data_IF_861673915773
#
_entry.id   IF_861673915773
#
_cell.length_a   1.000
_cell.length_b   1.000
_cell.length_c   1.000
_cell.angle_alpha   90.00
_cell.angle_beta   90.00
_cell.angle_gamma   90.00
#
_symmetry.space_group_name_H-M   'P 1'
#
loop_
_entity.id
_entity.type
_entity.pdbx_description
1 polymer ?
#
# COMPACT_ATOMS: atom_id res chain seq x y z
N UNK A 1 -7.68 -0.57 8.85
CA UNK A 1 -7.99 -0.95 7.71
C UNK A 1 -6.82 -1.33 6.53
N UNK A 2 -7.25 -2.49 5.97
CA UNK A 2 -6.16 -2.49 4.15
C UNK A 2 -6.60 -1.80 3.48
N UNK A 3 -5.77 -1.14 2.12
CA UNK A 3 -5.92 -0.46 1.92
C UNK A 3 -4.80 -0.95 0.26
N UNK A 4 -5.75 -1.10 -0.62
CA UNK A 4 -4.64 -1.60 -2.00
C UNK A 4 -4.60 -1.06 -2.90
N UNK A 5 -3.80 -0.40 -3.73
CA UNK A 5 -3.85 0.40 -5.35
C UNK A 5 -3.18 0.11 -6.50
N UNK A 6 -3.50 0.46 -7.03
CA UNK A 6 -3.65 -0.33 -9.11
C UNK A 6 -1.79 0.89 -9.00
N UNK A 7 -1.02 0.33 -9.87
CA UNK A 7 -0.08 0.65 -10.23
C UNK A 7 -0.49 1.04 -11.77
N UNK A 8 -0.85 2.25 -12.09
CA UNK A 8 -1.12 2.99 -13.32
C UNK A 8 -0.01 3.02 -14.41
N UNK A 9 -0.01 2.06 -15.46
CA UNK A 9 1.00 1.82 -16.39
C UNK A 9 0.91 3.28 -17.26
N UNK A 10 1.83 4.14 -18.15
CA UNK A 10 2.26 5.28 -18.33
C UNK A 10 0.70 5.58 -19.38
N UNK A 11 0.83 4.28 -20.05
CA UNK A 11 -0.75 4.54 -21.09
C UNK A 11 -2.20 4.18 -20.48
N UNK A 12 -2.45 4.37 -18.94
CA UNK A 12 -3.34 4.10 -18.28
C UNK A 12 -3.74 2.52 -19.25
N UNK A 13 -4.95 1.61 -17.48
CA UNK A 13 -5.71 0.67 -18.20
C UNK A 13 -6.71 1.58 -18.19
N UNK A 14 -7.50 1.01 -19.67
CA UNK A 14 -8.88 0.98 -20.00
C UNK A 14 -10.08 0.84 -19.10
N UNK A 15 -10.91 1.68 -18.57
CA UNK A 15 -11.94 1.77 -17.20
C UNK A 15 -12.73 0.16 -17.16
N UNK A 16 -12.34 -1.03 -18.26
CA UNK A 16 -13.13 -1.96 -18.08
C UNK A 16 -11.89 -2.79 -17.37
N UNK A 17 -10.95 -2.40 -18.05
CA UNK A 17 -9.38 -3.29 -17.54
C UNK A 17 -9.24 -2.59 -16.09
N UNK A 18 -9.49 -1.61 -15.58
CA UNK A 18 -9.28 -1.01 -14.20
C UNK A 18 -10.02 -1.51 -13.30
N UNK A 19 -11.32 -1.72 -13.71
CA UNK A 19 -12.34 -2.93 -12.91
C UNK A 19 -11.97 -3.91 -12.66
N UNK A 20 -11.64 -4.62 -13.63
CA UNK A 20 -10.98 -5.87 -13.75
C UNK A 20 -10.11 -6.00 -12.65
N UNK A 21 -8.94 -5.17 -12.71
CA UNK A 21 -7.73 -5.09 -11.84
C UNK A 21 -8.36 -4.34 -10.26
N UNK A 22 -9.22 -4.28 -9.86
CA UNK A 22 -9.46 -3.54 -8.93
C UNK A 22 -10.70 -4.84 -8.08
N UNK A 23 -11.19 -5.50 -9.15
CA UNK A 23 -11.87 -6.98 -9.27
C UNK A 23 -10.83 -8.05 -8.29
N UNK A 24 -10.13 -8.06 -8.91
CA UNK A 24 -8.73 -9.10 -8.49
C UNK A 24 -8.62 -8.74 -7.29
N UNK A 25 -7.98 -7.29 -6.90
CA UNK A 25 -7.21 -7.10 -5.51
C UNK A 25 -8.23 -7.34 -4.93
N UNK A 26 -9.34 -7.08 -4.92
CA UNK A 26 -10.47 -7.31 -3.85
C UNK A 26 -10.38 -8.56 -3.66
N UNK A 27 -10.56 -9.60 -4.68
CA UNK A 27 -10.55 -11.03 -4.50
C UNK A 27 -9.44 -11.52 -4.09
N UNK A 28 -8.35 -10.92 -4.18
CA UNK A 28 -7.10 -11.46 -3.72
C UNK A 28 -7.01 -11.39 -2.34
N UNK A 29 -7.59 -10.28 -1.48
CA UNK A 29 -7.44 -9.99 0.06
C UNK A 29 -8.81 -11.04 0.67
N UNK A 30 -9.77 -10.87 -0.22
CA UNK A 30 -10.83 -12.21 0.50
C UNK A 30 -10.36 -13.69 0.15
N UNK A 31 -9.82 -14.08 -0.56
CA UNK A 31 -8.96 -15.49 -0.99
C UNK A 31 -7.93 -15.59 0.48
N UNK A 32 -7.71 -14.47 0.44
CA UNK A 32 -5.83 -14.25 1.32
C UNK A 32 -6.40 -14.51 3.07
N UNK A 33 -7.77 -13.80 3.14
CA UNK A 33 -8.01 -13.98 4.39
C UNK A 33 -8.94 -15.17 5.00
N UNK A 34 -10.05 -15.63 4.13
CA UNK A 34 -9.82 -16.92 3.94
C UNK A 34 -8.79 -17.89 4.07
N UNK A 35 -7.97 -18.46 3.32
CA UNK A 35 -6.41 -19.07 4.02
C UNK A 35 -5.80 -18.80 5.17
N UNK A 36 -5.42 -17.98 5.63
CA UNK A 36 -4.67 -17.07 6.62
C UNK A 36 -6.10 -17.23 7.70
N UNK A 37 -7.23 -17.57 7.60
CA UNK A 37 -8.39 -17.80 8.91
C UNK A 37 -9.44 -18.15 7.84
N UNK A 38 -10.68 -18.97 9.04
CA UNK A 38 -11.41 -20.03 8.87
C UNK A 38 -12.36 -18.38 8.64
N UNK A 39 -12.45 -18.17 7.10
CA UNK A 39 -13.42 -17.06 6.54
C UNK A 39 -14.44 -17.17 5.72
N UNK A 40 -15.55 -17.49 6.05
CA UNK A 40 -16.92 -18.01 5.17
C UNK A 40 -17.28 -16.41 4.17
N UNK A 41 -17.40 -16.34 3.11
CA UNK A 41 -17.60 -15.51 2.53
C UNK A 41 -19.16 -15.87 2.45
N UNK A 42 -20.45 -14.63 2.87
CA UNK A 42 -21.49 -14.72 3.20
C UNK A 42 -22.41 -14.01 2.25
N UNK A 43 -21.87 -12.76 1.95
CA UNK A 43 -22.55 -12.50 0.39
C UNK A 43 -21.94 -11.29 -0.10
N UNK A 44 -22.20 -10.92 -1.36
CA UNK A 44 -21.60 -9.47 -2.28
C UNK A 44 -22.43 -8.54 -2.50
N UNK A 45 -22.34 -7.36 -2.09
CA UNK A 45 -23.40 -6.06 -2.36
C UNK A 45 -22.95 -5.20 -3.12
N UNK A 46 -23.52 -4.57 -4.75
CA UNK A 46 -23.64 -3.89 -5.38
C UNK A 46 -23.90 -2.43 -5.16
N UNK A 47 -23.42 -1.39 -5.17
CA UNK A 47 -24.26 0.41 -4.84
C UNK A 47 -23.51 0.95 -5.19
N UNK A 48 -24.27 2.65 -5.09
CA UNK A 48 -23.53 3.23 -6.18
C UNK A 48 -23.97 4.83 -5.07
N UNK A 49 -22.79 5.38 -5.30
CA UNK A 49 -22.00 6.23 -4.11
C UNK A 49 -21.73 5.87 -3.57
N UNK A 50 -22.12 5.44 -1.78
CA UNK A 50 -21.32 5.06 -0.90
C UNK A 50 -22.07 3.27 -0.71
N UNK A 51 -21.44 2.43 0.10
CA UNK A 51 -21.51 0.96 0.65
C UNK A 51 -23.07 0.93 1.10
N UNK A 52 -23.54 1.67 1.93
CA UNK A 52 -25.09 1.93 2.29
C UNK A 52 -25.99 1.95 1.05
N UNK A 53 -25.62 2.01 0.06
CA UNK A 53 -26.91 2.61 -0.83
C UNK A 53 -27.05 1.41 -1.93
N UNK A 54 -27.29 0.31 -0.84
CA UNK A 54 -27.29 -0.76 -1.93
C UNK A 54 -28.27 -1.07 -2.55
N UNK A 55 -27.83 -1.83 -3.84
CA UNK A 55 -28.48 -2.21 -5.20
C UNK A 55 -29.05 -3.26 -5.80
N UNK A 56 -28.23 -4.05 -5.41
CA UNK A 56 -28.09 -5.59 -6.08
C UNK A 56 -26.99 -6.12 -4.82
N UNK A 57 -27.73 -7.66 -4.26
CA UNK A 57 -26.98 -8.21 -3.79
C UNK A 57 -26.79 -9.78 -4.21
N UNK A 58 -25.62 -10.46 -4.30
CA UNK A 58 -24.99 -11.74 -5.21
C UNK A 58 -24.34 -12.64 -4.42
N UNK A 59 -23.67 -13.47 -4.63
CA UNK A 59 -22.95 -14.71 -4.30
C UNK A 59 -21.68 -14.39 -5.22
N UNK A 60 -20.92 -14.65 -4.92
CA UNK A 60 -19.36 -15.00 -5.34
C UNK A 60 -18.44 -16.58 -4.43
N UNK A 61 -18.07 -16.99 -5.78
CA UNK A 61 -17.55 -17.93 -4.71
C UNK A 61 -16.22 -17.27 -4.61
N UNK A 62 -15.52 -17.83 -4.13
CA UNK A 62 -14.11 -16.95 -3.18
C UNK A 62 -13.42 -18.46 -2.95
N UNK A 63 -12.78 -19.22 -3.18
CA UNK A 63 -11.60 -20.03 -3.43
C UNK A 63 -10.31 -19.72 -3.60
N UNK A 64 -10.25 -19.01 -5.10
CA UNK A 64 -8.82 -18.26 -5.44
C UNK A 64 -9.75 -17.26 -6.33
N UNK A 65 -8.48 -16.42 -6.73
CA UNK A 65 -8.64 -15.41 -7.59
C UNK A 65 -8.66 -15.99 -9.27
N UNK A 66 -9.72 -16.20 -9.05
CA UNK A 66 -10.36 -16.89 -10.91
C UNK A 66 -11.19 -15.68 -11.84
N UNK A 67 -11.02 -16.11 -13.03
CA UNK A 67 -11.73 -15.22 -13.90
C UNK A 67 -13.36 -15.02 -14.06
N UNK A 68 -13.81 -16.03 -13.62
CA UNK A 68 -15.27 -15.81 -13.18
C UNK A 68 -15.38 -14.83 -12.37
N UNK A 69 -15.17 -15.26 -11.27
CA UNK A 69 -14.94 -14.69 -9.87
C UNK A 69 -14.75 -12.95 -10.12
N UNK A 70 -13.21 -12.63 -11.07
CA UNK A 70 -13.54 -11.37 -11.36
C UNK A 70 -14.36 -10.89 -12.49
N UNK A 71 -14.38 -11.67 -13.30
CA UNK A 71 -16.25 -11.00 -14.52
C UNK A 71 -17.26 -10.79 -13.47
N UNK A 72 -18.03 -11.30 -12.82
CA UNK A 72 -19.06 -11.44 -11.95
C UNK A 72 -18.80 -10.02 -11.27
N UNK A 73 -17.65 -9.60 -10.41
CA UNK A 73 -17.53 -8.63 -9.72
C UNK A 73 -17.39 -7.17 -10.62
N UNK A 74 -16.64 -7.58 -11.81
CA UNK A 74 -16.20 -6.20 -13.48
C UNK A 74 -17.21 -6.26 -13.57
N UNK A 75 -18.81 -6.60 -13.75
CA UNK A 75 -19.66 -6.52 -14.47
C UNK A 75 -20.12 -5.59 -14.05
N UNK A 76 -20.40 -5.68 -12.13
CA UNK A 76 -21.53 -5.00 -11.19
C UNK A 76 -20.44 -3.68 -11.42
N UNK A 77 -19.33 -3.57 -10.92
CA UNK A 77 -18.47 -2.13 -11.46
C UNK A 77 -18.57 -1.67 -12.73
N UNK A 78 -19.09 -2.09 -13.25
CA UNK A 78 -19.62 -1.08 -14.55
C UNK A 78 -20.80 -0.43 -14.57
N UNK A 79 -21.77 -1.02 -13.75
CA UNK A 79 -23.22 -0.22 -13.91
C UNK A 79 -23.06 0.61 -12.11
N UNK A 80 -22.24 0.27 -10.96
CA UNK A 80 -22.45 0.72 -9.84
C UNK A 80 -20.62 1.43 -9.28
N UNK A 81 -20.76 1.67 -8.34
CA UNK A 81 -19.86 2.81 -7.76
C UNK A 81 -18.78 1.89 -7.12
N UNK A 82 -19.45 0.58 -6.66
CA UNK A 82 -18.12 -0.15 -6.18
C UNK A 82 -19.74 -1.43 -5.27
N UNK A 83 -18.17 -2.44 -4.97
CA UNK A 83 -19.16 -3.76 -4.40
C UNK A 83 -18.37 -3.84 -3.16
N UNK A 84 -19.49 -4.50 -2.38
CA UNK A 84 -18.94 -4.97 -0.77
C UNK A 84 -18.77 -6.60 -0.82
N UNK A 85 -17.81 -6.76 -0.21
CA UNK A 85 -17.85 -8.36 -0.22
C UNK A 85 -17.62 -8.50 1.49
N UNK A 86 -18.90 -9.36 1.80
CA UNK A 86 -18.98 -9.30 3.12
C UNK A 86 -18.39 -10.73 3.78
N UNK A 87 -17.10 -10.70 4.99
CA UNK A 87 -16.73 -11.67 5.09
C UNK A 87 -17.24 -12.20 6.64
N UNK A 88 -17.25 -13.16 7.29
CA UNK A 88 -17.42 -13.72 8.65
C UNK A 88 -16.64 -14.89 9.05
N UNK A 89 -15.90 -14.51 10.33
CA UNK A 89 -15.02 -15.30 10.75
C UNK A 89 -14.08 -15.39 12.18
N UNK A 90 -12.82 -16.26 11.68
CA UNK A 90 -11.44 -16.03 12.60
C UNK A 90 -10.07 -15.73 12.01
N UNK A 91 -9.61 -14.89 12.81
CA UNK A 91 -7.88 -14.64 12.08
C UNK A 91 -6.94 -14.74 13.51
N UNK A 92 -6.94 -16.27 13.82
CA UNK A 92 -6.28 -16.61 14.87
C UNK A 92 -7.34 -16.48 15.95
N UNK A 93 -6.77 -16.11 16.75
CA UNK A 93 -8.23 -15.61 18.38
C UNK A 93 -9.17 -14.49 17.83
N UNK A 94 -9.10 -13.59 16.98
CA UNK A 94 -9.70 -12.65 16.62
C UNK A 94 -10.97 -13.14 15.61
N UNK A 95 -12.48 -12.88 16.79
CA UNK A 95 -13.61 -12.58 15.97
C UNK A 95 -13.87 -11.24 14.88
N UNK A 96 -14.13 -11.91 13.64
CA UNK A 96 -14.12 -10.65 12.65
C UNK A 96 -15.21 -10.90 11.72
N UNK A 97 -15.92 -9.99 11.45
CA UNK A 97 -16.69 -9.70 10.39
C UNK A 97 -15.73 -8.55 9.46
N UNK A 98 -15.59 -9.07 8.13
CA UNK A 98 -15.01 -7.80 7.75
C UNK A 98 -15.66 -7.36 6.20
N UNK A 99 -15.69 -6.38 5.64
CA UNK A 99 -16.31 -5.84 4.79
C UNK A 99 -15.14 -5.35 3.85
N UNK A 100 -15.23 -5.45 2.49
CA UNK A 100 -14.11 -5.53 1.32
C UNK A 100 -14.85 -4.91 -0.07
N UNK A 101 -14.24 -3.48 0.37
CA UNK A 101 -14.67 -2.55 -0.31
C UNK A 101 -13.85 -2.28 -1.64
N UNK A 102 -14.80 -2.69 -2.97
CA UNK A 102 -13.70 -3.01 -4.12
C UNK A 102 -15.06 -1.83 -5.31
N UNK A 103 -13.72 -0.62 -5.22
CA UNK A 103 -14.56 0.29 -6.10
C UNK A 103 -14.38 0.76 -7.80
N UNK A 104 -15.47 1.10 -8.33
CA UNK A 104 -15.24 1.13 -9.79
C UNK A 104 -14.28 2.16 -10.22
N UNK A 105 -13.79 3.14 -9.50
CA UNK A 105 -12.73 4.17 -9.64
C UNK A 105 -12.09 4.53 -8.39
N UNK A 106 -10.57 5.03 -8.27
CA UNK A 106 -10.14 4.98 -7.79
C UNK A 106 -10.67 6.14 -6.24
N UNK A 107 -11.28 7.33 -7.14
CA UNK A 107 -11.93 8.33 -6.41
C UNK A 107 -13.07 8.50 -5.95
N UNK A 108 -13.62 7.37 -5.66
CA UNK A 108 -15.09 7.05 -5.43
C UNK A 108 -14.96 7.31 -3.92
N UNK A 109 -13.98 6.36 -3.27
CA UNK A 109 -14.06 6.81 -1.31
C UNK A 109 -13.25 8.18 -1.28
N UNK A 110 -13.01 8.84 -2.06
CA UNK A 110 -12.42 10.14 -1.48
C UNK A 110 -13.54 11.29 -2.02
N UNK A 111 -14.37 10.98 -2.71
CA UNK A 111 -15.51 11.65 -3.16
C UNK A 111 -16.76 11.83 -2.33
N UNK A 112 -16.47 10.25 -1.84
CA UNK A 112 -17.86 9.63 -0.82
C UNK A 112 -17.26 10.13 0.74
N UNK A 113 -16.14 11.13 0.70
CA UNK A 113 -15.93 11.11 2.09
C UNK A 113 -15.31 10.48 3.12
N UNK A 114 -14.87 9.07 2.27
CA UNK A 114 -14.41 7.58 3.21
C UNK A 114 -12.75 7.59 3.38
N UNK A 115 -12.26 8.09 2.36
CA UNK A 115 -10.67 8.12 2.54
C UNK A 115 -10.06 9.47 2.27
N UNK A 116 -9.09 9.97 2.72
CA UNK A 116 -8.60 11.31 2.67
C UNK A 116 -7.39 10.92 1.23
N UNK A 117 -7.39 9.80 0.48
CA UNK A 117 -6.77 9.82 -0.48
C UNK A 117 -7.36 8.17 -1.52
N UNK A 118 -6.98 8.21 -2.96
CA UNK A 118 -7.75 7.48 -3.75
C UNK A 118 -7.32 5.78 -3.69
N UNK A 119 -8.19 5.18 -3.38
CA UNK A 119 -7.98 3.51 -3.38
C UNK A 119 -8.75 3.24 -4.15
N UNK A 120 -8.62 1.77 -4.38
CA UNK A 120 -9.53 0.70 -5.54
C UNK A 120 -9.78 -0.37 -4.57
N UNK A 121 -8.99 -0.50 -3.71
CA UNK A 121 -9.96 -1.62 -2.13
C UNK A 121 -9.91 -0.71 -1.23
N UNK A 122 -10.74 -1.20 -0.39
CA UNK A 122 -10.54 -0.92 1.09
C UNK A 122 -11.13 -2.10 1.83
N UNK A 123 -10.29 -2.75 2.74
CA UNK A 123 -11.09 -3.58 4.16
C UNK A 123 -11.22 -3.41 5.24
N UNK A 124 -12.11 -3.56 6.09
CA UNK A 124 -12.51 -3.06 6.98
C UNK A 124 -12.94 -4.12 8.36
N UNK A 125 -11.96 -4.67 9.30
CA UNK A 125 -12.31 -5.12 10.10
C UNK A 125 -12.96 -4.74 11.39
N UNK A 126 -14.09 -5.58 11.80
CA UNK A 126 -15.39 -5.32 12.77
C UNK A 126 -15.27 -6.41 13.91
N UNK A 127 -14.35 -6.46 15.05
CA UNK A 127 -14.51 -7.79 15.58
C UNK A 127 -14.23 -7.64 17.00
N UNK A 128 -13.90 -8.55 17.53
CA UNK A 128 -12.86 -8.50 19.10
C UNK A 128 -11.95 -9.94 18.76
N UNK A 129 -10.90 -9.29 19.97
CA UNK A 129 -9.82 -10.37 20.55
C UNK A 129 -10.54 -10.56 22.11
N UNK A 130 -10.08 -12.04 22.89
CA UNK A 130 -10.87 -12.10 24.25
C UNK A 130 -11.45 -10.99 24.69
N UNK A 131 -12.79 -10.41 23.82
CA UNK A 131 -13.75 -9.54 24.26
C UNK A 131 -13.62 -8.07 23.84
N UNK A 132 -11.92 -7.86 23.55
CA UNK A 132 -11.43 -6.28 23.47
C UNK A 132 -11.95 -6.11 21.82
N UNK A 133 -12.58 -4.79 21.47
CA UNK A 133 -13.13 -4.38 20.34
C UNK A 133 -11.48 -4.38 19.36
N UNK A 134 -11.48 -4.93 18.26
CA UNK A 134 -10.46 -4.38 17.38
C UNK A 134 -11.32 -3.68 16.03
N UNK A 135 -10.43 -2.45 16.18
CA UNK A 135 -10.99 -0.97 15.18
C UNK A 135 -10.27 -1.62 13.64
N UNK A 136 -8.91 -2.07 13.56
CA UNK A 136 -8.01 -2.22 12.71
C UNK A 136 -7.25 -3.25 12.65
N UNK A 137 -6.96 -4.02 10.83
CA UNK A 137 -5.68 -4.63 10.89
C UNK A 137 -4.40 -4.23 11.26
N UNK A 138 -4.38 -2.85 11.92
CA UNK A 138 -3.07 -2.40 12.46
C UNK A 138 -2.78 -2.89 13.64
N UNK A 139 -3.70 -2.94 14.28
CA UNK A 139 -4.09 -3.17 15.58
C UNK A 139 -4.06 -4.66 15.80
N UNK A 140 -4.57 -5.82 14.60
CA UNK A 140 -4.26 -6.88 14.80
C UNK A 140 -2.88 -7.43 14.67
N UNK A 141 -1.86 -6.42 14.17
CA UNK A 141 -0.44 -6.91 14.11
C UNK A 141 0.31 -6.66 15.64
N UNK A 142 -0.42 -6.43 16.56
CA UNK A 142 -0.04 -6.51 18.12
C UNK A 142 -0.63 -7.54 18.79
N UNK A 143 -2.27 -7.85 18.35
CA UNK A 143 -3.11 -8.72 19.11
C UNK A 143 -2.53 -10.21 18.45
N UNK A 144 -2.33 -10.03 17.10
CA UNK A 144 -2.39 -11.49 16.54
C UNK A 144 -1.50 -11.66 15.48
N UNK A 145 -0.88 -11.32 15.98
CA UNK A 145 0.92 -11.53 14.87
C UNK A 145 1.02 -12.37 14.16
N UNK A 146 1.48 -13.80 14.23
CA UNK A 146 1.17 -14.88 13.49
C UNK A 146 0.34 -14.56 12.57
N UNK A 147 -1.27 -14.28 12.49
CA UNK A 147 -2.45 -14.63 11.78
C UNK A 147 -2.10 -13.54 11.15
N UNK A 148 -1.66 -12.25 11.01
CA UNK A 148 -1.07 -11.15 9.91
C UNK A 148 -0.11 -11.54 9.09
N UNK A 149 0.80 -12.35 9.86
CA UNK A 149 1.68 -12.47 9.01
C UNK A 149 1.84 -13.69 8.39
N UNK A 150 0.54 -14.47 8.18
CA UNK A 150 0.53 -15.49 7.38
C UNK A 150 -0.53 -14.90 6.46
N UNK A 151 -1.85 -13.82 7.13
CA UNK A 151 -2.85 -12.67 5.72
C UNK A 151 -1.56 -12.45 4.58
N UNK A 152 -0.96 -11.46 5.39
CA UNK A 152 0.68 -10.85 4.75
C UNK A 152 1.02 -12.00 3.30
N UNK A 153 1.21 -13.13 3.82
CA UNK A 153 1.78 -14.11 2.67
C UNK A 153 1.00 -14.66 2.08
N UNK A 154 -0.24 -14.50 2.25
CA UNK A 154 -1.34 -15.57 1.57
C UNK A 154 -1.95 -14.28 0.67
N UNK A 155 -1.72 -13.31 0.65
CA UNK A 155 -2.18 -12.09 0.12
C UNK A 155 -0.72 -12.23 -1.06
N UNK A 156 0.61 -11.78 -0.80
CA UNK A 156 0.82 -11.79 -1.57
C UNK A 156 1.01 -12.79 -2.73
N UNK A 157 0.75 -14.65 -2.21
CA UNK A 157 0.73 -15.84 -2.84
C UNK A 157 -0.53 -15.50 -3.75
N UNK A 158 -1.64 -15.02 -4.00
CA UNK A 158 -2.66 -15.11 -4.61
C UNK A 158 -2.89 -13.37 -5.75
N UNK A 159 -2.12 -12.45 -5.15
CA UNK A 159 -1.43 -11.74 -6.35
C UNK A 159 -0.37 -11.91 -7.48
N UNK A 160 0.41 -13.70 -6.97
CA UNK A 160 0.98 -14.13 -7.80
C UNK A 160 0.62 -15.03 -8.58
N UNK A 161 -0.26 -15.71 -8.32
CA UNK A 161 -1.38 -16.64 -9.19
C UNK A 161 -1.86 -16.41 -10.19
N UNK A 162 -2.63 -14.62 -9.66
CA UNK A 162 -3.47 -14.58 -10.42
C UNK A 162 -2.91 -13.81 -11.98
N UNK A 163 -3.43 -13.74 -12.83
CA UNK A 163 -3.34 -13.02 -13.97
C UNK A 163 -4.53 -12.60 -14.86
N UNK A 164 -4.22 -11.60 -15.40
CA UNK A 164 -5.24 -10.89 -15.98
C UNK A 164 -4.76 -10.06 -17.54
N UNK A 165 -5.73 -10.13 -18.25
CA UNK A 165 -5.73 -9.52 -19.43
C UNK A 165 -6.59 -8.36 -19.31
N UNK A 166 -5.61 -7.79 -19.54
CA UNK A 166 -5.81 -6.08 -19.50
C UNK A 166 -5.51 -5.58 -20.79
N UNK A 167 -6.61 -4.59 -20.85
CA UNK A 167 -6.45 -3.36 -22.64
C UNK A 167 -5.81 -1.46 -21.45
N UNK A 168 -4.65 -1.34 -22.38
CA UNK A 168 -4.02 -0.01 -22.28
C UNK A 168 -4.16 0.67 -23.27
N UNK A 169 -3.51 2.21 -23.10
CA UNK A 169 -3.36 2.53 -24.63
C UNK A 169 -2.43 2.01 -25.92
N UNK A 170 -1.55 1.55 -25.09
CA UNK A 170 -0.45 0.49 -26.38
C UNK A 170 -1.32 -1.18 -26.39
N UNK A 171 -2.33 -1.38 -26.44
CA UNK A 171 -2.53 -2.38 -26.64
C UNK A 171 -3.48 -3.35 -25.26
N UNK A 172 -3.67 -4.69 -25.49
CA UNK A 172 -3.93 -5.76 -24.73
C UNK A 172 -2.98 -6.83 -24.45
N UNK A 173 -2.56 -7.15 -23.14
CA UNK A 173 -1.38 -7.64 -22.57
C UNK A 173 -2.11 -8.72 -21.75
N UNK A 174 -1.87 -9.64 -21.44
CA UNK A 174 -2.16 -10.48 -19.99
C UNK A 174 -0.38 -9.87 -18.65
N UNK A 175 -1.15 -9.52 -17.75
CA UNK A 175 -0.27 -9.20 -16.96
C UNK A 175 -0.83 -10.00 -15.25
N UNK A 176 0.42 -10.39 -14.98
CA UNK A 176 0.47 -11.02 -13.49
C UNK A 176 -0.59 -9.66 -12.12
N UNK A 177 -0.76 -10.22 -11.38
CA UNK A 177 -1.65 -9.38 -10.63
C UNK A 177 -0.43 -8.37 -9.44
N UNK A 178 0.45 -8.87 -9.58
CA UNK A 178 1.41 -8.09 -8.93
C UNK A 178 1.97 -6.93 -9.36
N UNK A 179 1.95 -6.83 -11.00
CA UNK A 179 2.71 -6.14 -11.50
C UNK A 179 1.38 -4.43 -11.78
N UNK A 180 0.49 -5.23 -11.42
CA UNK A 180 -0.67 -4.08 -11.29
C UNK A 180 -0.92 -3.61 -9.82
N UNK A 181 -0.65 -4.36 -8.54
CA UNK A 181 -0.69 -4.01 -7.65
C UNK A 181 0.72 -2.77 -6.90
N UNK A 182 0.38 -1.79 -7.00
CA UNK A 182 1.57 -0.19 -6.46
C UNK A 182 1.73 -0.98 -5.03
N UNK A 183 0.56 -0.61 -4.53
CA UNK A 183 1.17 -0.52 -2.52
C UNK A 183 -0.39 -1.05 -2.21
N UNK A 184 0.14 -2.24 -1.07
CA UNK A 184 -0.86 -2.44 -0.47
C UNK A 184 -0.15 -2.03 1.14
N UNK A 185 -1.11 -1.69 2.23
CA UNK A 185 -0.55 -1.55 3.40
C UNK A 185 -2.06 -1.50 4.08
N UNK A 186 -1.76 -1.72 5.96
CA UNK A 186 -2.18 -1.85 6.91
C UNK A 186 -1.91 0.06 7.62
N UNK A 187 -3.37 0.37 8.11
CA UNK A 187 -3.55 1.74 8.43
C UNK A 187 -4.62 1.62 9.77
N UNK A 188 -4.00 2.18 10.68
CA UNK A 188 -4.83 2.34 11.78
C UNK A 188 -6.29 2.98 12.26
N UNK A 189 -6.04 4.04 11.16
CA UNK A 189 -7.68 4.99 10.64
C UNK A 189 -7.51 5.26 9.32
N UNK A 190 -9.02 5.84 8.97
CA UNK A 190 -8.38 6.57 7.45
C UNK A 190 -7.14 7.60 7.15
N UNK A 191 -5.96 7.26 7.92
CA UNK A 191 -4.84 8.00 7.41
C UNK A 191 -3.67 7.24 7.24
N UNK A 192 -2.75 7.53 6.11
CA UNK A 192 -1.92 6.72 5.73
C UNK A 192 -0.13 6.60 6.21
N UNK A 193 0.09 7.85 7.23
CA UNK A 193 0.99 8.70 7.73
C UNK A 193 1.71 7.70 8.39
N UNK A 194 1.18 6.15 9.06
CA UNK A 194 2.24 5.46 9.61
C UNK A 194 1.33 4.01 9.41
N UNK A 195 1.20 3.88 7.94
CA UNK A 195 0.39 2.92 7.60
C UNK A 195 1.84 1.77 7.43
N UNK A 196 1.56 0.63 7.98
CA UNK A 196 2.43 -0.89 7.67
C UNK A 196 2.41 -0.90 6.39
N UNK A 197 3.40 -0.36 5.64
CA UNK A 197 3.37 -1.68 4.32
C UNK A 197 3.88 -2.95 4.44
N UNK A 198 2.86 -3.50 3.46
CA UNK A 198 2.71 -4.81 3.01
C UNK A 198 3.36 -5.68 2.30
N UNK A 199 2.48 -4.67 0.73
CA UNK A 199 3.33 -4.77 -0.41
C UNK A 199 3.55 -2.89 -1.41
N UNK A 200 4.83 -3.26 -1.87
CA UNK A 200 5.48 -1.74 -2.67
C UNK A 200 6.23 -2.69 -4.17
N UNK A 201 5.62 -1.88 -4.76
CA UNK A 201 6.04 -1.51 -6.04
C UNK A 201 6.03 -0.84 -7.01
N UNK A 202 6.63 0.04 -7.70
CA UNK A 202 7.78 -0.02 -7.66
C UNK A 202 8.84 0.35 -6.28
N UNK A 203 8.93 -0.61 -5.52
CA UNK A 203 9.21 -0.51 -4.01
C UNK A 203 9.55 1.24 -3.69
N UNK A 204 11.01 1.20 -4.38
CA UNK A 204 11.82 2.87 -4.16
C UNK A 204 10.75 3.75 -4.10
N UNK A 205 9.69 3.98 -5.46
CA UNK A 205 8.86 5.10 -5.68
C UNK A 205 8.23 5.21 -4.61
N UNK A 206 7.47 3.78 -4.20
CA UNK A 206 6.35 3.48 -3.10
C UNK A 206 6.91 4.26 -1.89
N UNK A 207 8.33 3.92 -1.32
CA UNK A 207 8.50 4.36 -0.11
C UNK A 207 9.15 5.88 -0.26
N UNK A 208 9.57 6.46 -1.65
CA UNK A 208 9.92 8.05 -1.35
C UNK A 208 8.49 8.73 -2.04
N UNK A 209 7.51 8.51 -1.79
CA UNK A 209 5.81 9.22 -1.74
C UNK A 209 5.45 8.63 -0.53
N UNK A 210 5.36 7.81 0.39
CA UNK A 210 5.23 7.69 1.85
C UNK A 210 6.31 9.01 2.27
N UNK A 211 7.24 8.67 2.34
CA UNK A 211 8.64 9.37 2.89
C UNK A 211 8.60 10.94 2.29
N UNK A 212 7.70 11.44 1.15
CA UNK A 212 7.73 12.69 0.65
C UNK A 212 6.13 13.77 1.83
N UNK A 213 5.86 12.16 1.96
CA UNK A 213 4.62 12.87 2.98
C UNK A 213 4.59 13.13 4.14
N UNK A 214 5.75 12.61 4.99
CA UNK A 214 6.64 12.85 5.89
C UNK A 214 7.71 14.12 6.03
N UNK A 215 8.57 14.65 4.96
CA UNK A 215 9.12 15.44 4.76
C UNK A 215 8.44 16.79 5.09
N UNK A 216 9.04 17.72 6.01
CA UNK A 216 8.81 19.08 5.97
C UNK A 216 8.30 20.05 4.52
N UNK A 217 7.09 20.48 4.65
CA UNK A 217 6.09 21.02 3.77
C UNK A 217 7.10 22.09 2.71
N UNK A 218 8.25 22.62 3.58
CA UNK A 218 9.02 24.15 3.08
C UNK A 218 10.06 23.46 2.21
N UNK A 219 10.49 22.13 3.14
CA UNK A 219 11.89 21.45 2.30
C UNK A 219 11.65 20.71 1.27
N UNK A 220 10.21 19.89 1.25
CA UNK A 220 10.54 18.98 0.22
C UNK A 220 9.78 19.24 -1.03
N UNK A 221 9.33 20.85 -1.30
CA UNK A 221 9.40 21.43 -2.17
C UNK A 221 10.75 21.71 -3.24
N UNK A 222 11.82 21.98 -2.40
CA UNK A 222 12.50 22.30 -2.91
C UNK A 222 13.48 20.72 -3.87
N UNK A 223 13.30 19.53 -3.03
CA UNK A 223 13.93 18.71 -4.28
C UNK A 223 12.49 17.83 -4.98
N UNK A 224 11.32 18.54 -4.76
CA UNK A 224 9.74 17.76 -5.63
C UNK A 224 9.75 16.39 -4.99
N UNK A 225 8.55 15.56 -5.86
CA UNK A 225 8.76 14.36 -5.94
C UNK A 225 9.74 13.81 -6.65
N UNK A 226 10.43 14.30 -7.77
CA UNK A 226 11.05 13.44 -8.61
C UNK A 226 12.50 13.69 -7.58
N UNK A 227 13.25 14.90 -6.94
CA UNK A 227 14.08 14.48 -6.02
C UNK A 227 14.25 13.81 -5.53
N UNK A 228 13.06 13.84 -4.82
CA UNK A 228 13.18 12.71 -3.52
C UNK A 228 12.83 11.13 -4.29
N UNK A 229 12.69 10.45 -4.93
CA UNK A 229 12.45 9.41 -5.90
C UNK A 229 14.01 9.30 -6.02
N UNK A 230 14.27 10.04 -6.83
CA UNK A 230 15.95 10.20 -7.36
C UNK A 230 16.59 9.80 -5.71
N UNK A 231 17.00 10.50 -4.50
CA UNK A 231 17.60 10.46 -3.52
C UNK A 231 17.44 9.29 -3.10
N UNK A 232 16.10 8.43 -2.80
CA UNK A 232 15.75 7.41 -2.76
C UNK A 232 16.14 5.73 -3.04
N UNK A 233 15.99 5.99 -4.48
CA UNK A 233 16.41 5.18 -5.77
C UNK A 233 18.13 4.84 -5.60
N UNK A 234 18.82 5.97 -5.17
CA UNK A 234 20.20 5.97 -5.54
C UNK A 234 20.86 5.59 -3.97
N UNK A 235 19.94 5.40 -2.58
CA UNK A 235 20.06 4.98 -1.95
C UNK A 235 19.55 3.78 -0.79
N UNK A 236 18.71 3.33 -2.09
CA UNK A 236 18.55 1.80 -1.93
C UNK A 236 18.69 0.86 -1.15
N UNK A 237 19.59 0.52 -1.77
CA UNK A 237 20.64 -0.33 -0.36
C UNK A 237 20.67 -0.03 1.15
N UNK A 238 21.08 0.65 1.12
CA UNK A 238 21.01 1.64 2.56
C UNK A 238 19.51 1.74 3.22
N UNK A 239 19.17 2.13 2.35
CA UNK A 239 17.30 1.87 3.09
C UNK A 239 17.18 0.89 3.16
N UNK A 240 17.34 -0.38 2.50
CA UNK A 240 17.13 -1.56 2.42
C UNK A 240 17.51 -1.98 3.89
N UNK A 241 18.99 -1.88 3.72
CA UNK A 241 19.61 -2.55 5.43
C UNK A 241 19.11 -2.00 6.63
N UNK A 242 18.44 -0.37 6.38
CA UNK A 242 18.03 0.24 7.60
C UNK A 242 16.27 -0.46 7.96
N UNK A 243 15.70 -1.10 6.68
CA UNK A 243 14.34 -1.88 6.76
C UNK A 243 14.68 -2.73 7.62
N UNK A 244 15.72 -3.80 7.07
CA UNK A 244 15.88 -5.38 7.58
C UNK A 244 16.33 -5.01 8.79
N UNK A 245 16.37 -3.69 9.86
CA UNK A 245 16.50 -4.24 10.94
C UNK A 245 14.82 -3.97 12.01
N UNK A 246 14.19 -3.36 11.28
CA UNK A 246 12.50 -3.36 11.71
C UNK A 246 11.36 -4.53 11.14
N UNK A 247 12.09 -5.06 9.89
CA UNK A 247 10.92 -6.27 9.35
C UNK A 247 11.06 -6.93 8.49
N UNK A 248 10.53 -8.05 8.56
CA UNK A 248 10.95 -9.19 7.65
C UNK A 248 10.67 -8.72 6.30
N UNK A 249 11.76 -8.89 5.80
CA UNK A 249 11.67 -8.28 4.08
C UNK A 249 11.85 -9.14 3.43
N UNK A 250 11.36 -9.56 2.33
CA UNK A 250 11.39 -9.76 1.21
C UNK A 250 11.59 -9.32 -0.28
N UNK A 251 12.89 -9.29 -0.67
CA UNK A 251 13.02 -8.23 -1.97
C UNK A 251 13.22 -9.48 -3.24
N UNK A 252 12.19 -8.97 -4.08
CA UNK A 252 12.03 -8.99 -5.34
C UNK A 252 12.67 -8.62 -6.54
N UNK A 253 13.76 -8.57 -6.58
CA UNK A 253 15.13 -8.04 -7.45
C UNK A 253 13.98 -7.54 -9.24
N UNK A 254 13.90 -9.03 -9.38
CA UNK A 254 13.06 -8.78 -10.60
C UNK A 254 11.63 -8.08 -11.11
N UNK A 255 10.99 -8.29 -9.89
CA UNK A 255 10.12 -7.34 -9.91
C UNK A 255 10.07 -6.14 -9.76
N UNK A 256 11.24 -5.72 -9.20
CA UNK A 256 10.97 -3.93 -7.92
C UNK A 256 10.29 -3.91 -7.33
N UNK A 257 10.07 -4.78 -6.21
CA UNK A 257 8.96 -4.76 -5.50
C UNK A 257 9.82 -5.21 -4.02
N UNK A 258 8.94 -4.72 -2.86
CA UNK A 258 9.47 -5.39 -1.85
C UNK A 258 8.09 -5.65 -0.88
N UNK A 259 8.20 -7.13 0.09
CA UNK A 259 7.15 -7.33 1.40
C UNK A 259 7.98 -6.65 2.47
N UNK A 260 7.36 -6.04 2.98
CA UNK A 260 7.32 -5.71 4.38
C UNK A 260 6.48 -6.49 5.29
N UNK A 261 6.74 -7.02 6.59
CA UNK A 261 6.01 -7.59 7.98
C UNK A 261 6.63 -6.80 8.97
N UNK A 262 6.06 -6.39 9.85
CA UNK A 262 7.09 -5.81 10.99
C UNK A 262 7.87 -7.13 11.95
N UNK A 263 8.35 -7.17 12.20
CA UNK A 263 9.26 -7.56 13.16
C UNK A 263 7.91 -8.24 14.54
N UNK A 264 8.36 -8.95 15.18
CA UNK A 264 7.71 -9.33 16.34
C UNK A 264 8.42 -8.59 17.17
N UNK A 265 8.37 -7.70 17.76
CA UNK A 265 8.88 -6.88 18.99
C UNK A 265 7.72 -6.20 19.72
N UNK A 266 8.09 -6.01 21.15
CA UNK A 266 6.51 -5.65 22.12
C UNK A 266 6.39 -3.89 21.91
N UNK A 267 5.49 -3.94 21.41
CA UNK A 267 4.77 -4.01 20.51
C UNK A 267 5.56 -4.06 19.20
N UNK A 268 4.92 -4.93 18.05
CA UNK A 268 5.02 -4.23 16.66
C UNK A 268 4.95 -3.03 16.08
N UNK A 269 3.76 -2.61 16.08
CA UNK A 269 3.16 -1.10 15.43
C UNK A 269 4.07 -0.42 15.98
N UNK A 270 4.34 -0.36 17.78
CA UNK A 270 5.32 0.86 18.38
C UNK A 270 6.12 0.91 17.12
N UNK A 271 7.49 -0.40 17.28
CA UNK A 271 8.39 0.17 16.27
C UNK A 271 8.59 0.04 14.90
N UNK A 272 7.29 -0.07 14.38
CA UNK A 272 6.73 0.46 12.87
C UNK A 272 6.65 1.68 13.12
N UNK A 273 6.06 2.15 13.88
CA UNK A 273 5.99 4.16 14.50
C UNK A 273 7.22 4.36 14.49
N UNK A 274 8.24 4.27 15.43
CA UNK A 274 9.83 4.15 15.34
C UNK A 274 10.31 4.17 14.43
N UNK A 275 10.24 2.93 14.12
CA UNK A 275 11.07 3.17 12.51
C UNK A 275 10.80 4.40 11.29
N UNK A 276 9.51 4.84 11.13
CA UNK A 276 9.15 5.67 10.65
C UNK A 276 9.42 6.80 10.89
N UNK A 277 9.12 7.45 11.87
CA UNK A 277 9.82 8.48 12.60
C UNK A 277 11.52 9.01 12.33
N UNK A 278 11.82 7.81 12.53
CA UNK A 278 13.29 7.91 12.18
C UNK A 278 13.63 8.10 11.17
N UNK A 279 13.21 7.32 10.28
CA UNK A 279 13.03 7.70 8.75
C UNK A 279 13.06 9.25 8.14
N UNK A 280 11.69 9.54 8.86
CA UNK A 280 11.42 11.24 8.53
C UNK A 280 12.44 12.29 9.35
N UNK A 281 13.01 12.03 10.31
CA UNK A 281 14.22 12.65 10.90
C UNK A 281 15.04 12.64 9.89
N UNK A 282 15.70 11.22 9.36
CA UNK A 282 16.68 11.34 8.73
C UNK A 282 16.49 11.62 7.53
N UNK A 283 15.57 11.95 6.64
CA UNK A 283 14.85 12.82 5.76
C UNK A 283 15.04 14.10 6.02
N UNK A 284 14.59 14.40 7.06
CA UNK A 284 14.86 15.69 7.61
C UNK A 284 16.03 16.58 7.57
N UNK A 285 16.69 15.77 8.66
CA UNK A 285 18.79 16.20 8.66
C UNK A 285 19.02 16.52 7.65
N UNK A 286 18.78 15.20 6.61
CA UNK A 286 19.71 15.17 5.35
C UNK A 286 18.65 16.11 3.86
N UNK A 287 17.57 17.08 4.14
CA UNK A 287 16.91 17.80 3.54
C UNK A 287 17.72 19.66 4.44
N UNK A 288 17.43 19.24 5.33
CA UNK A 288 18.39 20.48 6.57
C UNK A 288 19.91 20.93 5.54
N UNK A 289 20.61 19.96 5.57
CA UNK A 289 21.92 19.75 5.81
C UNK A 289 22.15 20.40 4.21
N UNK A 290 21.71 19.80 3.28
CA UNK A 290 21.42 19.82 1.78
C UNK A 290 21.12 21.31 1.39
N UNK A 291 19.91 22.11 2.00
CA UNK A 291 19.72 23.27 1.88
C UNK A 291 19.93 24.06 2.32
N UNK A 292 21.05 24.17 3.54
CA UNK A 292 21.88 24.80 3.75
C UNK A 292 23.03 24.92 3.80
N UNK A 293 24.13 23.86 4.77
CA UNK A 293 25.40 23.80 4.38
C UNK A 293 26.06 23.69 2.98
N UNK A 294 25.57 22.77 2.20
CA UNK A 294 25.88 22.56 1.34
C UNK A 294 25.31 23.09 -0.09
N UNK A 295 23.80 23.68 0.26
CA UNK A 295 24.11 25.02 -1.05
C UNK A 295 24.97 26.12 -0.72
N UNK A 296 25.02 26.66 0.52
CA UNK A 296 25.44 27.92 0.97
C UNK A 296 27.06 27.30 0.23
N UNK A 297 27.82 26.72 0.46
CA UNK A 297 28.82 26.24 -0.17
C UNK A 297 29.15 25.88 -1.46
N UNK A 298 27.99 25.92 -2.24
CA UNK A 298 27.91 25.40 -3.91
C UNK A 298 28.04 26.97 -4.72
N UNK A 299 26.73 27.55 -3.86
CA UNK A 299 26.69 28.99 -4.28
C UNK A 299 28.07 29.97 -4.17
N UNK A 300 29.36 29.60 -3.03
CA UNK A 300 29.96 30.25 -2.81
C UNK A 300 30.99 29.94 -3.98
N UNK A 301 31.05 28.36 -4.18
CA UNK A 301 32.12 28.33 -4.88
C UNK A 301 31.90 28.45 -6.57
N UNK A 302 30.62 28.37 -7.24
CA UNK A 302 29.46 28.06 -8.57
C UNK A 302 29.32 29.44 -9.08
N UNK A 303 28.89 30.32 -7.44
CA UNK A 303 27.69 31.55 -7.71
C UNK A 303 26.16 31.19 -7.97
N UNK A 304 25.65 29.86 -8.15
CA UNK A 304 24.43 29.84 -8.43
C UNK A 304 24.59 27.68 -8.00
N UNK A 305 23.04 27.27 -7.47
CA UNK A 305 22.69 25.98 -7.41
C UNK A 305 21.65 26.10 -7.79
N UNK A 306 21.96 24.89 -8.83
CA UNK A 306 20.73 23.67 -9.49
C UNK A 306 20.31 23.52 -9.00
N UNK A 307 19.17 22.89 -9.30
CA UNK A 307 18.10 21.63 -8.79
C UNK A 307 19.40 20.19 -8.73
N UNK A 308 19.94 19.65 -9.87
CA UNK A 308 20.59 18.81 -10.01
C UNK A 308 21.39 18.43 -8.86
N UNK A 309 22.13 19.42 -8.93
CA UNK A 309 23.26 19.44 -7.53
C UNK A 309 22.66 19.73 -5.99
N UNK A 310 21.31 20.34 -5.73
CA UNK A 310 20.87 20.23 -4.68
C UNK A 310 20.50 18.72 -5.03
N UNK A 311 20.05 17.93 -5.75
CA UNK A 311 19.57 16.89 -5.18
C UNK A 311 20.80 15.60 -5.16
N UNK A 312 21.70 15.71 -5.39
CA UNK A 312 22.71 15.55 -5.56
C UNK A 312 23.38 15.22 -3.93
N UNK A 313 23.77 16.81 -3.25
CA UNK A 313 23.31 16.69 -1.99
C UNK A 313 22.40 16.14 -1.07
N UNK A 314 21.82 16.53 -1.21
CA UNK A 314 20.22 15.19 -0.87
C UNK A 314 20.87 13.76 -0.75
N UNK A 315 21.34 13.85 -1.61
CA UNK A 315 21.50 11.80 -1.67
C UNK A 315 22.81 11.68 -1.23
N UNK A 316 23.62 12.76 -0.89
CA UNK A 316 24.58 12.50 0.12
C UNK A 316 24.54 12.27 1.56
N UNK A 317 23.99 13.08 1.74
CA UNK A 317 23.47 13.98 2.94
C UNK A 317 22.36 12.48 3.53
N UNK A 318 21.65 11.89 2.84
CA UNK A 318 20.95 11.29 3.35
C UNK A 318 21.32 9.77 2.99
N UNK A 319 22.53 9.26 2.56
CA UNK A 319 23.36 8.62 2.81
C UNK A 319 23.91 8.30 3.77
N UNK A 320 24.31 9.50 3.98
CA UNK A 320 25.35 9.91 5.85
C UNK A 320 24.36 9.52 6.68
N UNK A 321 22.72 10.11 6.90
CA UNK A 321 22.25 9.98 7.60
C UNK A 321 21.72 8.02 7.78
N UNK A 322 21.51 7.70 6.93
CA UNK A 322 21.01 6.69 6.65
C UNK A 322 22.22 5.06 7.28
N UNK A 323 23.03 5.39 6.92
CA UNK A 323 24.48 4.82 7.51
C UNK A 323 24.90 4.90 8.81
N UNK A 324 24.06 5.81 9.50
CA UNK A 324 24.38 5.86 11.08
C UNK A 324 23.32 5.11 11.72
N UNK A 325 22.14 4.49 11.09
CA UNK A 325 20.76 4.08 11.58
C UNK A 325 21.24 2.48 10.79
N UNK A 326 21.79 1.81 9.75
CA UNK A 326 22.03 0.89 9.40
C UNK A 326 23.51 -0.05 9.75
#
# INVERSE_FOLDING_TARGET
MITAKIWKPKTGLRPASHRRASAALGLALAAALRRAGNFDAAEAEAWKGVPDAVKETFTVDIKHVDEEAIKTVAERLSRHSGVTIKMQGRLGRAELAVDIDIYAHEYVPVLAGILHEPAEVLAEPRGRVDGRPIASFYQLFDEEYEAMKTLAVELFAELHMAELRVATGAGVRTHPLWRLAARIHATQEHSDRYAIPLWHRPWTWQVARSLYALAPPELRRLAGPAGLRRAIRENAKLLRKYLERHYIVAVRHTENAIQLIPKPSSPPTQTHRKAMKTLAEALTNAMRRAAGEKALETIQQRGYLDWHTYVEALQQELAQELKRYT
#
